data_IF_041446081945
#
_entry.id   IF_041446081945
#
_cell.length_a   1.000
_cell.length_b   1.000
_cell.length_c   1.000
_cell.angle_alpha   90.00
_cell.angle_beta   90.00
_cell.angle_gamma   90.00
#
_symmetry.space_group_name_H-M   'P 1'
#
loop_
_entity.id
_entity.type
_entity.pdbx_description
1 polymer ?
#
# COMPACT_ATOMS: atom_id res chain seq x y z
N UNK A 1 45.05 -6.76 -27.41
CA UNK A 1 45.44 -6.44 -25.94
C UNK A 1 45.10 -4.47 -26.43
N UNK A 2 44.08 -3.94 -26.01
CA UNK A 2 43.92 -2.48 -25.48
C UNK A 2 42.86 -2.32 -24.97
N UNK A 3 43.29 -2.27 -23.36
CA UNK A 3 43.07 -1.63 -22.21
C UNK A 3 42.22 -0.09 -22.63
N UNK A 4 41.93 0.20 -23.53
CA UNK A 4 41.52 1.81 -23.26
C UNK A 4 40.45 1.70 -21.76
N UNK A 5 40.86 1.84 -20.77
CA UNK A 5 40.13 2.28 -19.41
C UNK A 5 40.22 3.81 -19.37
N UNK A 6 39.16 3.96 -19.56
CA UNK A 6 38.00 5.01 -19.70
C UNK A 6 38.19 5.55 -18.28
N UNK A 7 39.05 6.56 -18.44
CA UNK A 7 39.25 7.40 -16.81
C UNK A 7 38.07 8.17 -17.08
N UNK A 8 37.20 7.39 -15.84
CA UNK A 8 36.30 8.22 -15.96
C UNK A 8 36.38 9.76 -14.93
N UNK A 9 35.65 10.53 -15.13
CA UNK A 9 35.97 11.81 -14.37
C UNK A 9 35.94 11.31 -13.21
N UNK A 10 36.46 12.07 -12.03
CA UNK A 10 36.67 12.10 -10.79
C UNK A 10 35.89 12.17 -10.21
N UNK A 11 35.04 12.94 -10.16
CA UNK A 11 33.63 13.57 -10.11
C UNK A 11 32.19 12.53 -10.17
N UNK A 12 32.50 11.92 -11.14
CA UNK A 12 31.03 10.77 -11.49
C UNK A 12 31.67 9.39 -10.74
N UNK A 13 32.55 9.51 -9.97
CA UNK A 13 33.22 8.00 -9.88
C UNK A 13 32.88 8.02 -8.36
N UNK A 14 33.20 9.80 -7.55
CA UNK A 14 32.52 9.70 -6.31
C UNK A 14 31.72 9.52 -6.39
N UNK A 15 30.72 10.00 -7.28
CA UNK A 15 29.13 10.31 -7.07
C UNK A 15 28.10 8.92 -7.05
N UNK A 16 28.78 7.28 -7.65
CA UNK A 16 28.83 6.18 -7.87
C UNK A 16 28.77 5.64 -6.27
N UNK A 17 30.34 6.28 -5.91
CA UNK A 17 30.49 5.50 -4.91
C UNK A 17 29.44 6.10 -3.46
N UNK A 18 29.27 7.31 -3.98
CA UNK A 18 27.99 7.71 -2.41
C UNK A 18 27.04 7.60 -3.44
N UNK A 19 26.44 6.87 -3.89
CA UNK A 19 24.72 6.40 -4.14
C UNK A 19 25.02 5.18 -4.15
N UNK A 20 26.42 4.21 -3.97
CA UNK A 20 26.27 2.88 -3.68
C UNK A 20 26.21 2.76 -2.20
N UNK A 21 27.00 3.74 -1.26
CA UNK A 21 26.70 3.77 0.14
C UNK A 21 25.68 4.12 0.63
N UNK A 22 24.92 5.20 0.27
CA UNK A 22 23.11 5.50 0.25
C UNK A 22 22.40 4.21 0.34
N UNK A 23 22.59 3.55 -0.96
CA UNK A 23 21.96 2.20 -0.96
C UNK A 23 22.18 1.35 -0.31
N UNK A 24 23.34 0.89 0.36
CA UNK A 24 23.35 -0.18 1.21
C UNK A 24 22.68 0.69 2.61
N UNK A 25 22.67 1.85 2.94
CA UNK A 25 22.14 2.15 4.18
C UNK A 25 20.81 1.87 4.08
N UNK A 26 19.79 2.11 3.15
CA UNK A 26 18.38 2.40 2.83
C UNK A 26 18.35 0.71 2.69
N UNK A 27 19.13 -0.22 2.06
CA UNK A 27 18.86 -1.77 2.17
C UNK A 27 18.73 -2.48 3.94
N UNK A 28 19.54 -1.64 4.76
CA UNK A 28 19.74 -1.66 5.90
C UNK A 28 18.51 -1.72 7.23
N UNK A 29 18.39 0.10 6.69
CA UNK A 29 17.12 0.35 7.35
C UNK A 29 15.65 -0.31 7.17
N UNK A 30 15.51 -0.34 5.38
CA UNK A 30 14.38 -1.19 5.44
C UNK A 30 14.51 -2.38 6.03
N UNK A 31 15.09 -3.25 6.20
CA UNK A 31 15.28 -4.75 6.71
C UNK A 31 14.88 -4.43 8.07
N UNK A 32 14.93 -3.25 8.83
CA UNK A 32 15.10 -3.58 10.14
C UNK A 32 13.23 -2.90 10.27
N UNK A 33 12.55 -2.04 9.06
CA UNK A 33 11.52 -1.64 9.27
C UNK A 33 10.74 -2.80 8.59
N UNK A 34 10.96 -3.54 7.94
CA UNK A 34 10.19 -4.55 7.59
C UNK A 34 10.40 -5.92 8.76
N UNK A 35 11.51 -5.94 9.51
CA UNK A 35 10.95 -7.00 11.43
C UNK A 35 10.23 -6.27 12.22
N UNK A 36 10.30 -5.01 12.43
CA UNK A 36 9.37 -3.91 13.32
C UNK A 36 7.99 -4.20 12.60
N UNK A 37 7.32 -4.06 11.44
CA UNK A 37 6.21 -4.42 10.78
C UNK A 37 5.70 -5.83 10.78
N UNK A 38 6.51 -6.91 10.28
CA UNK A 38 6.14 -7.60 11.17
C UNK A 38 6.10 -8.14 12.73
N UNK A 39 6.63 -7.82 13.27
CA UNK A 39 6.15 -7.88 14.94
C UNK A 39 5.21 -7.69 14.99
N UNK A 40 4.72 -6.27 15.05
CA UNK A 40 4.02 -4.94 15.41
C UNK A 40 2.46 -6.02 14.38
N UNK A 41 2.53 -6.59 13.07
CA UNK A 41 1.42 -6.87 13.05
C UNK A 41 0.76 -8.70 13.31
N UNK A 42 1.87 -9.39 14.17
CA UNK A 42 1.60 -10.14 15.12
C UNK A 42 1.25 -9.87 16.03
N UNK A 43 1.40 -8.65 16.55
CA UNK A 43 0.98 -8.27 18.11
C UNK A 43 -0.39 -7.86 18.10
N UNK A 44 -0.67 -7.30 16.53
CA UNK A 44 -1.96 -6.42 16.07
C UNK A 44 -2.76 -8.05 15.86
N UNK A 45 -2.47 -9.08 15.38
CA UNK A 45 -3.67 -9.97 15.23
C UNK A 45 -3.62 -10.93 16.36
N UNK A 46 -3.14 -10.81 17.39
CA UNK A 46 -2.89 -11.27 18.96
C UNK A 46 -3.87 -10.78 19.59
N UNK A 47 -3.87 -9.19 18.93
CA UNK A 47 -4.93 -8.61 19.96
C UNK A 47 -6.45 -8.90 19.36
N UNK A 48 -6.23 -8.77 17.86
CA UNK A 48 -7.57 -8.91 17.32
C UNK A 48 -8.36 -10.01 17.76
N UNK A 49 -7.52 -11.15 18.00
CA UNK A 49 -8.24 -12.91 18.31
C UNK A 49 -8.40 -12.48 19.66
N UNK A 50 -8.38 -11.76 20.55
CA UNK A 50 -8.55 -11.82 21.94
C UNK A 50 -9.91 -11.39 22.08
N UNK A 51 -10.05 -10.33 21.56
CA UNK A 51 -11.55 -9.65 21.61
C UNK A 51 -12.31 -10.14 20.94
N UNK A 52 -11.63 -11.02 19.36
CA UNK A 52 -12.90 -11.78 18.94
C UNK A 52 -13.33 -13.01 19.41
N UNK A 53 -12.74 -13.75 20.26
CA UNK A 53 -12.66 -14.99 21.13
C UNK A 53 -13.65 -14.18 22.39
N UNK A 54 -13.87 -13.05 22.72
CA UNK A 54 -15.03 -12.54 23.98
C UNK A 54 -15.90 -12.19 23.08
N UNK A 55 -16.18 -12.40 21.71
CA UNK A 55 -17.77 -11.91 21.37
C UNK A 55 -17.25 -10.17 21.77
N UNK A 56 -16.21 -9.65 22.05
CA UNK A 56 -16.29 -8.46 22.70
C UNK A 56 -16.25 -7.14 21.32
N UNK A 57 -17.15 -6.21 21.53
CA UNK A 57 -16.89 -4.65 20.56
C UNK A 57 -15.40 -4.38 20.79
N UNK A 58 -14.58 -4.20 20.06
CA UNK A 58 -13.47 -3.82 20.11
C UNK A 58 -13.09 -2.31 20.57
N UNK A 59 -12.61 -1.82 21.89
CA UNK A 59 -12.64 -0.34 22.71
C UNK A 59 -11.50 0.33 21.81
N UNK A 60 -11.69 1.47 22.77
CA UNK A 60 -10.86 2.92 22.49
C UNK A 60 -9.78 2.62 23.92
N UNK A 61 -8.55 2.50 23.30
CA UNK A 61 -7.55 2.38 24.46
C UNK A 61 -6.87 3.50 24.92
N UNK A 62 -7.14 4.04 25.93
CA UNK A 62 -6.56 5.16 26.09
C UNK A 62 -4.65 5.43 26.53
N UNK A 63 -3.40 5.68 25.86
CA UNK A 63 -2.62 5.71 26.62
C UNK A 63 -1.90 6.60 27.03
N UNK A 64 -0.12 6.25 27.29
CA UNK A 64 0.14 8.10 28.02
C UNK A 64 0.54 9.08 26.28
N UNK A 65 0.49 8.91 25.55
CA UNK A 65 0.33 9.77 24.58
C UNK A 65 -0.67 10.46 23.38
N UNK A 66 -1.49 9.26 23.81
CA UNK A 66 -2.62 9.20 22.75
C UNK A 66 -3.68 8.36 22.92
N UNK A 67 -4.48 7.50 22.51
CA UNK A 67 -5.60 7.18 22.29
C UNK A 67 -5.00 6.06 21.19
N UNK A 68 -5.71 4.35 21.00
CA UNK A 68 -5.45 3.21 20.15
C UNK A 68 -6.73 2.78 19.75
N UNK A 69 -7.82 3.16 18.61
CA UNK A 69 -8.52 2.77 18.08
C UNK A 69 -8.53 1.71 17.00
N UNK A 70 -9.18 0.60 17.71
CA UNK A 70 -9.48 -1.12 17.45
C UNK A 70 -10.02 -1.06 15.95
N UNK A 71 -9.89 -1.21 14.67
CA UNK A 71 -10.92 -0.56 13.40
C UNK A 71 -10.91 -1.86 12.61
N UNK A 72 -11.65 -2.18 11.82
CA UNK A 72 -12.18 -2.92 10.55
C UNK A 72 -11.83 -2.27 9.26
N UNK A 73 -11.18 -2.09 8.44
CA UNK A 73 -11.57 -1.26 7.27
C UNK A 73 -11.48 -2.59 5.80
N UNK A 74 -12.58 -2.04 5.46
CA UNK A 74 -12.61 -3.27 3.70
C UNK A 74 -11.67 -2.38 2.49
N UNK A 75 -10.39 -3.04 2.07
CA UNK A 75 -9.53 -3.02 1.16
C UNK A 75 -10.09 -3.79 -0.05
N UNK A 76 -10.53 -3.01 -1.46
CA UNK A 76 -11.54 -3.71 -2.08
C UNK A 76 -9.95 -4.48 -3.63
N UNK A 77 -10.35 -5.23 -3.85
CA UNK A 77 -9.22 -5.78 -4.50
C UNK A 77 -8.84 -4.24 -6.04
N UNK A 78 -7.68 -3.85 -5.93
CA UNK A 78 -7.03 -3.19 -7.16
C UNK A 78 -7.09 -3.05 -8.53
N UNK A 79 -8.42 -1.93 -8.94
CA UNK A 79 -8.23 -2.46 -10.18
C UNK A 79 -8.76 -0.63 -10.46
N UNK A 80 -7.97 -0.04 -11.74
CA UNK A 80 -7.81 1.63 -12.09
C UNK A 80 -9.25 1.25 -13.22
N UNK A 81 -10.20 2.50 -12.19
CA UNK A 81 -11.74 2.41 -13.13
C UNK A 81 -10.94 3.32 -14.27
N UNK A 82 -10.17 4.20 -14.08
CA UNK A 82 -9.76 5.46 -14.94
C UNK A 82 -9.19 4.54 -16.03
N UNK A 83 -8.27 3.61 -16.36
CA UNK A 83 -7.96 2.23 -17.29
C UNK A 83 -9.12 2.14 -18.06
N UNK A 84 -10.12 1.51 -17.51
CA UNK A 84 -10.79 0.17 -17.75
C UNK A 84 -11.62 1.69 -18.73
N UNK A 85 -12.18 3.31 -17.96
CA UNK A 85 -13.16 3.59 -18.91
C UNK A 85 -12.17 4.26 -20.19
N UNK A 86 -10.68 4.21 -19.93
CA UNK A 86 -10.51 4.86 -21.22
C UNK A 86 -10.89 3.50 -22.53
N UNK A 87 -10.40 2.18 -21.86
CA UNK A 87 -10.63 0.79 -22.15
C UNK A 87 -12.31 1.09 -23.01
N UNK A 88 -13.50 1.09 -22.66
CA UNK A 88 -14.66 0.85 -22.94
C UNK A 88 -15.03 2.03 -23.88
N UNK A 89 -14.11 3.43 -23.48
CA UNK A 89 -14.52 4.26 -24.42
C UNK A 89 -14.24 4.23 -26.14
N UNK A 90 -12.50 3.79 -26.04
CA UNK A 90 -12.27 3.18 -27.23
C UNK A 90 -13.04 2.59 -27.85
N UNK A 91 -13.59 0.90 -26.99
CA UNK A 91 -14.02 -0.03 -27.79
C UNK A 91 -15.40 -0.20 -27.85
N UNK A 92 -16.18 1.39 -27.56
CA UNK A 92 -17.54 1.38 -27.74
C UNK A 92 -17.41 2.65 -28.64
N UNK A 93 -16.54 3.35 -29.01
CA UNK A 93 -16.97 4.34 -30.64
C UNK A 93 -18.02 4.17 -31.06
N UNK A 94 -18.17 3.26 -31.67
CA UNK A 94 -19.37 3.28 -33.17
C UNK A 94 -20.52 2.90 -32.55
N UNK A 95 -20.43 2.43 -31.42
CA UNK A 95 -21.94 1.79 -30.61
C UNK A 95 -23.09 3.02 -30.70
N UNK A 96 -24.33 3.03 -30.90
CA UNK A 96 -25.35 3.92 -30.39
C UNK A 96 -25.15 3.50 -28.88
N UNK A 97 -25.46 4.82 -27.84
CA UNK A 97 -26.02 4.98 -26.54
C UNK A 97 -24.54 4.55 -25.87
N UNK A 98 -22.55 4.15 -26.48
CA UNK A 98 -21.72 3.87 -26.20
C UNK A 98 -21.22 4.68 -24.49
N UNK A 99 -21.72 5.74 -24.29
CA UNK A 99 -21.64 6.21 -22.73
C UNK A 99 -22.39 5.65 -21.93
N UNK A 100 -23.79 5.56 -22.27
CA UNK A 100 -24.77 4.82 -21.34
C UNK A 100 -23.97 3.28 -21.29
N UNK A 101 -23.70 2.79 -22.20
CA UNK A 101 -23.09 1.10 -21.85
C UNK A 101 -21.89 1.18 -20.63
N UNK A 102 -20.95 2.49 -21.19
CA UNK A 102 -19.66 2.20 -20.45
C UNK A 102 -19.48 2.95 -18.75
N UNK A 103 -20.87 3.57 -18.87
CA UNK A 103 -21.36 4.05 -17.41
C UNK A 103 -21.95 2.34 -16.88
N UNK A 104 -22.84 1.44 -17.28
CA UNK A 104 -23.16 0.59 -16.65
C UNK A 104 -22.36 -0.08 -16.59
N UNK A 105 -21.38 -0.56 -17.51
CA UNK A 105 -20.10 -1.50 -16.95
C UNK A 105 -19.40 -0.91 -15.99
N UNK A 106 -18.92 0.09 -15.75
CA UNK A 106 -18.15 0.78 -14.52
C UNK A 106 -19.25 0.53 -13.48
N UNK A 107 -20.71 0.87 -13.31
CA UNK A 107 -21.19 0.62 -11.87
C UNK A 107 -21.82 -1.04 -11.87
N UNK A 108 -21.75 -1.59 -12.62
CA UNK A 108 -21.81 -3.47 -12.78
C UNK A 108 -20.27 -3.81 -12.19
N UNK A 109 -19.28 -3.44 -12.63
CA UNK A 109 -17.93 -3.56 -12.06
C UNK A 109 -17.28 -3.17 -10.82
N UNK A 110 -18.09 -2.17 -10.26
CA UNK A 110 -17.91 -1.86 -8.98
C UNK A 110 -19.24 -2.67 -7.90
N UNK A 111 -19.95 -2.95 -8.24
CA UNK A 111 -20.81 -4.17 -7.38
C UNK A 111 -20.38 -5.12 -7.30
N UNK A 112 -19.88 -5.69 -8.33
CA UNK A 112 -19.02 -7.12 -8.40
C UNK A 112 -18.27 -7.48 -7.64
N UNK A 113 -17.36 -6.03 -7.50
CA UNK A 113 -15.68 -5.45 -6.71
C UNK A 113 -16.08 -6.14 -5.21
N UNK A 114 -14.98 -7.36 -5.16
CA UNK A 114 -14.86 -8.28 -4.34
C UNK A 114 -14.32 -7.14 -3.15
N UNK A 115 -14.17 -7.24 -1.63
CA UNK A 115 -12.86 -6.59 -0.75
C UNK A 115 -12.36 -8.03 0.17
N UNK A 116 -11.59 -7.43 0.92
CA UNK A 116 -10.87 -8.60 2.09
C UNK A 116 -11.28 -7.30 2.89
N UNK A 117 -11.27 -7.45 4.59
CA UNK A 117 -11.80 -6.85 5.38
C UNK A 117 -10.18 -7.19 6.33
N UNK A 118 -9.81 -5.86 6.70
CA UNK A 118 -8.14 -6.06 7.36
C UNK A 118 -8.45 -4.91 8.93
N UNK A 119 -8.47 -6.32 9.74
CA UNK A 119 -8.24 -5.12 11.25
C UNK A 119 -6.83 -4.28 11.22
N UNK A 120 -7.29 -2.90 11.48
CA UNK A 120 -6.27 -2.45 12.30
C UNK A 120 -6.13 -1.40 13.36
N UNK A 121 -5.30 -1.42 14.03
CA UNK A 121 -5.23 -0.57 15.02
C UNK A 121 -4.49 0.95 14.93
N UNK A 122 -5.74 1.67 14.77
CA UNK A 122 -5.10 3.49 14.49
C UNK A 122 -4.60 4.13 15.76
N UNK A 123 -3.38 4.68 15.87
CA UNK A 123 -2.89 5.72 16.84
C UNK A 123 -3.11 6.89 16.79
N UNK A 124 -4.10 7.81 17.73
CA UNK A 124 -3.92 8.95 17.50
C UNK A 124 -3.12 9.89 18.96
N UNK A 125 -2.36 11.20 18.54
CA UNK A 125 -1.36 11.50 19.42
C UNK A 125 -1.94 12.14 20.33
N UNK A 126 -2.23 13.10 21.58
CA UNK A 126 -2.64 13.85 22.58
C UNK A 126 -1.80 15.39 21.61
N UNK A 127 -2.71 16.08 21.21
CA UNK A 127 -2.08 17.32 20.43
C UNK A 127 -1.87 18.27 22.26
#
# INVERSE_FOLDING_TARGET
MNEQVKSYDGTIQTSIKNWVALDNQYKKLYNQISLLREEKNNIEEQIFNYYDSKNASYPLINISDGKLCLTQSKQYNMLSFKFLEDCFKEFFTDYENSKSIENELIEFIKSKRTFKTNNLIKRTYKT
#
